data_IF_178047452529
#
_entry.id   IF_178047452529
#
_cell.length_a   1.000
_cell.length_b   1.000
_cell.length_c   1.000
_cell.angle_alpha   90.00
_cell.angle_beta   90.00
_cell.angle_gamma   90.00
#
_symmetry.space_group_name_H-M   'P 1'
#
loop_
_entity.id
_entity.type
_entity.pdbx_description
1 polymer ?
#
# COMPACT_ATOMS: atom_id res chain seq x y z
N UNK A 1 -18.49 -13.08 -5.98
CA UNK A 1 -18.02 -12.31 -6.72
C UNK A 1 -17.40 -13.00 -7.89
N UNK A 2 -17.69 -11.43 -8.81
CA UNK A 2 -16.88 -11.73 -10.40
C UNK A 2 -15.63 -11.98 -10.45
N UNK A 3 -14.73 -12.71 -11.26
CA UNK A 3 -13.80 -12.68 -11.76
C UNK A 3 -13.24 -11.52 -12.04
N UNK A 4 -13.10 -10.20 -12.74
CA UNK A 4 -13.19 -8.65 -12.63
C UNK A 4 -12.98 -8.25 -11.48
N UNK A 5 -13.54 -8.57 -10.41
CA UNK A 5 -13.50 -7.41 -8.83
C UNK A 5 -12.37 -8.71 -7.99
N UNK A 6 -12.24 -9.74 -8.08
CA UNK A 6 -10.79 -10.86 -7.89
C UNK A 6 -9.70 -9.96 -8.34
N UNK A 7 -9.53 -9.87 -10.15
CA UNK A 7 -8.25 -9.62 -10.81
C UNK A 7 -8.06 -8.49 -10.04
N UNK A 8 -9.24 -7.12 -9.89
CA UNK A 8 -9.12 -5.97 -9.50
C UNK A 8 -8.38 -5.80 -8.17
N UNK A 9 -8.96 -6.51 -7.39
CA UNK A 9 -8.35 -6.70 -5.62
C UNK A 9 -6.75 -6.80 -5.83
N UNK A 10 -6.35 -8.14 -6.76
CA UNK A 10 -4.84 -8.58 -6.54
C UNK A 10 -4.20 -7.11 -7.62
N UNK A 11 -4.96 -6.51 -8.16
CA UNK A 11 -3.79 -5.32 -8.96
C UNK A 11 -4.21 -3.89 -7.32
N UNK A 12 -5.25 -3.95 -6.63
CA UNK A 12 -4.93 -3.21 -6.09
C UNK A 12 -4.17 -3.06 -4.71
N UNK A 13 -3.77 -4.59 -4.55
CA UNK A 13 -3.40 -5.00 -3.18
C UNK A 13 -1.79 -4.59 -3.78
N UNK A 14 -1.59 -4.80 -5.02
CA UNK A 14 -0.02 -4.64 -5.57
C UNK A 14 -0.06 -2.80 -5.04
N UNK A 15 -0.82 -2.11 -6.00
CA UNK A 15 -0.69 -0.78 -5.94
C UNK A 15 -0.88 -0.16 -4.38
N UNK A 16 -1.58 -0.52 -3.40
CA UNK A 16 -1.41 -0.26 -2.41
C UNK A 16 0.02 -0.75 -1.09
N UNK A 17 0.52 -1.67 -1.45
CA UNK A 17 1.45 -2.47 -0.93
C UNK A 17 2.87 -1.31 -1.42
N UNK A 18 2.94 -0.90 -2.68
CA UNK A 18 3.45 0.12 -3.27
C UNK A 18 3.66 1.47 -2.19
N UNK A 19 2.54 2.18 -1.84
CA UNK A 19 1.96 2.97 -1.45
C UNK A 19 2.35 3.24 -0.40
N UNK A 20 1.91 2.54 0.86
CA UNK A 20 2.14 1.71 2.63
C UNK A 20 3.66 1.73 2.32
N UNK A 21 4.60 1.13 1.66
CA UNK A 21 5.75 1.06 1.28
C UNK A 21 6.42 2.66 1.26
N UNK A 22 6.12 3.39 0.90
CA UNK A 22 6.78 4.83 0.61
C UNK A 22 6.53 5.45 1.26
N UNK A 23 5.22 5.40 1.64
CA UNK A 23 5.15 6.41 2.89
C UNK A 23 5.41 5.89 4.22
N UNK A 24 5.91 4.59 4.42
CA UNK A 24 6.27 4.59 5.78
C UNK A 24 7.53 4.36 5.84
N UNK A 25 8.16 4.71 4.43
CA UNK A 25 10.19 5.08 4.22
C UNK A 25 9.97 6.19 4.95
N UNK A 26 8.94 7.14 4.09
CA UNK A 26 9.34 8.67 4.53
C UNK A 26 8.78 8.74 6.00
N UNK A 27 8.00 7.81 6.57
CA UNK A 27 7.79 8.08 7.97
C UNK A 27 8.90 7.53 8.53
N UNK A 28 9.60 6.89 8.98
CA UNK A 28 11.07 6.34 8.99
C UNK A 28 11.66 7.58 9.29
N UNK A 29 12.17 8.14 8.15
CA UNK A 29 13.06 9.28 8.12
C UNK A 29 12.29 10.65 8.87
N UNK A 30 11.37 11.16 9.24
CA UNK A 30 10.59 11.81 9.71
C UNK A 30 11.00 11.58 11.22
N UNK A 31 10.64 10.22 11.61
CA UNK A 31 10.80 9.51 13.13
C UNK A 31 12.02 10.03 13.20
N UNK A 32 12.91 9.85 12.40
CA UNK A 32 14.66 9.58 12.70
C UNK A 32 15.22 11.03 12.64
N UNK A 33 14.23 12.04 11.76
CA UNK A 33 15.18 13.56 12.42
C UNK A 33 14.32 13.86 14.06
N UNK A 34 13.12 13.27 14.17
CA UNK A 34 12.55 13.92 15.11
C UNK A 34 13.32 13.14 16.45
N UNK A 35 13.75 11.96 16.46
CA UNK A 35 14.76 11.56 17.66
C UNK A 35 16.32 12.58 17.94
N UNK A 36 16.82 12.95 16.56
CA UNK A 36 17.70 13.94 16.75
C UNK A 36 17.34 15.10 17.34
N UNK A 37 16.30 15.85 17.10
CA UNK A 37 15.80 17.03 18.06
C UNK A 37 15.79 16.77 19.37
N UNK A 38 14.87 15.70 19.55
CA UNK A 38 14.74 15.21 21.18
C UNK A 38 15.99 15.09 21.63
N UNK A 39 16.93 14.51 21.15
CA UNK A 39 18.29 13.93 21.90
C UNK A 39 19.01 15.43 21.83
N UNK A 40 19.12 16.20 20.93
CA UNK A 40 19.68 17.86 21.35
C UNK A 40 19.07 18.59 22.31
N UNK A 41 17.46 18.60 21.98
CA UNK A 41 16.67 19.23 23.14
C UNK A 41 17.33 18.65 24.69
N UNK A 42 17.05 17.49 25.00
CA UNK A 42 17.42 16.50 26.26
C UNK A 42 19.20 17.13 26.67
N UNK A 43 19.88 17.36 26.06
CA UNK A 43 21.54 17.97 26.06
C UNK A 43 21.13 19.18 26.45
N UNK A 44 20.15 20.30 26.11
CA UNK A 44 20.53 21.39 26.46
C UNK A 44 19.22 21.91 27.51
N UNK A 45 18.79 20.62 27.98
CA UNK A 45 17.30 21.03 28.51
C UNK A 45 18.21 20.83 30.85
N UNK A 46 17.77 21.86 31.30
CA UNK A 46 18.36 22.08 32.30
C UNK A 46 17.43 21.24 33.56
N UNK A 47 15.88 21.77 33.07
CA UNK A 47 14.88 21.33 33.93
C UNK A 47 14.95 19.65 33.85
N UNK A 48 14.71 19.02 34.95
CA UNK A 48 14.53 17.44 35.32
C UNK A 48 12.54 17.34 34.69
N UNK A 49 12.16 18.00 35.20
CA UNK A 49 10.62 18.24 34.66
C UNK A 49 10.60 17.79 33.26
N UNK A 50 10.94 18.85 32.46
CA UNK A 50 10.94 19.12 30.91
C UNK A 50 11.85 18.27 30.25
N UNK A 51 13.02 17.71 30.98
CA UNK A 51 14.13 16.29 30.08
C UNK A 51 12.67 15.10 30.21
N UNK A 52 11.83 14.94 31.46
CA UNK A 52 11.28 13.56 31.43
C UNK A 52 10.27 14.21 30.25
N UNK A 53 9.55 15.13 29.80
CA UNK A 53 8.56 15.60 29.00
C UNK A 53 9.28 14.54 27.43
N UNK A 54 10.68 15.51 27.41
CA UNK A 54 11.32 14.93 25.93
C UNK A 54 11.18 13.65 25.78
N UNK A 55 11.78 13.13 27.15
CA UNK A 55 12.20 11.30 27.07
C UNK A 55 10.69 10.59 26.38
N UNK A 56 9.22 10.72 26.97
CA UNK A 56 8.42 10.61 26.53
C UNK A 56 7.75 10.58 25.30
N UNK A 57 8.08 11.96 24.64
CA UNK A 57 7.81 11.96 23.57
C UNK A 57 9.33 11.29 21.98
N UNK A 58 10.23 10.99 22.76
CA UNK A 58 11.23 10.57 22.13
C UNK A 58 10.73 8.81 22.18
N UNK A 59 10.27 8.49 23.27
CA UNK A 59 9.81 6.92 23.10
C UNK A 59 8.80 6.83 22.13
N UNK A 60 7.41 7.94 22.21
CA UNK A 60 6.45 7.55 21.57
C UNK A 60 6.99 7.89 20.05
N UNK A 61 7.68 8.55 19.45
CA UNK A 61 8.48 8.49 18.27
C UNK A 61 9.09 7.56 17.74
N UNK A 62 10.06 7.00 18.83
CA UNK A 62 10.22 5.20 18.54
C UNK A 62 9.09 4.55 18.42
N UNK A 63 8.16 4.35 19.00
CA UNK A 63 7.41 3.87 18.63
C UNK A 63 6.44 3.45 16.95
N UNK A 64 5.86 4.74 16.98
CA UNK A 64 5.84 4.85 15.56
C UNK A 64 6.52 4.72 14.56
N UNK A 65 7.91 5.11 14.47
CA UNK A 65 9.58 4.21 13.74
C UNK A 65 8.76 3.03 13.67
N UNK A 66 9.02 2.23 14.71
CA UNK A 66 8.63 0.92 14.72
C UNK A 66 7.56 0.46 13.91
N UNK A 67 6.15 1.03 14.19
CA UNK A 67 5.16 0.94 12.44
C UNK A 67 5.60 1.25 11.73
N UNK A 68 5.83 1.93 11.19
CA UNK A 68 6.63 1.93 9.60
C UNK A 68 7.78 1.41 9.29
N UNK A 69 8.35 0.82 10.40
CA UNK A 69 9.65 -0.27 9.67
C UNK A 69 8.97 -1.56 9.56
N UNK A 70 7.78 -2.01 10.42
CA UNK A 70 7.38 -3.49 10.35
C UNK A 70 6.31 -3.16 8.97
N UNK A 71 5.70 -2.25 8.90
CA UNK A 71 5.23 -2.00 7.14
C UNK A 71 5.91 -1.87 6.18
N UNK A 72 7.18 -1.12 6.45
CA UNK A 72 8.49 -1.38 5.05
C UNK A 72 8.65 -3.03 4.98
N UNK A 73 9.13 -3.93 5.93
CA UNK A 73 9.44 -5.16 5.86
C UNK A 73 8.53 -5.83 5.50
N UNK A 74 7.10 -5.72 6.07
CA UNK A 74 6.02 -6.45 4.99
C UNK A 74 5.87 -6.77 4.16
N UNK A 75 6.11 -5.31 3.66
CA UNK A 75 6.00 -4.91 2.02
C UNK A 75 6.73 -5.00 0.95
N UNK A 76 8.36 -4.48 1.30
CA UNK A 76 9.89 -4.64 0.70
C UNK A 76 9.69 -5.90 -0.02
N UNK A 77 9.22 -6.99 0.16
CA UNK A 77 9.83 -8.00 -1.03
C UNK A 77 8.55 -7.90 -2.04
N UNK A 78 7.23 -7.41 -1.72
CA UNK A 78 6.02 -7.42 -3.02
C UNK A 78 6.71 -6.37 -3.62
N UNK A 79 7.11 -5.42 -2.95
CA UNK A 79 7.55 -3.75 -3.88
C UNK A 79 8.89 -4.25 -4.60
N UNK A 80 9.57 -4.87 -4.37
CA UNK A 80 10.63 -5.21 -5.00
C UNK A 80 10.35 -5.95 -5.97
N UNK A 81 9.61 -7.04 -5.92
CA UNK A 81 9.25 -8.60 -6.97
C UNK A 81 8.76 -7.49 -8.23
N UNK A 82 7.57 -6.58 -8.02
CA UNK A 82 6.91 -6.31 -8.84
C UNK A 82 7.49 -5.01 -9.31
N UNK A 83 8.51 -4.13 -8.99
CA UNK A 83 9.53 -3.18 -9.54
C UNK A 83 10.54 -4.02 -10.58
N UNK A 84 10.67 -5.49 -10.72
CA UNK A 84 11.64 -6.01 -11.53
C UNK A 84 10.66 -6.07 -13.24
N UNK A 85 11.64 -5.16 -14.45
CA UNK A 85 10.92 -4.80 -15.46
C UNK A 85 9.81 -6.34 -16.01
N UNK A 86 10.23 -7.22 -15.74
CA UNK A 86 9.06 -8.51 -16.52
C UNK A 86 8.05 -8.72 -15.70
N UNK A 87 8.12 -8.57 -14.29
CA UNK A 87 6.89 -8.80 -13.09
C UNK A 87 6.13 -7.52 -13.58
N UNK A 88 6.91 -6.03 -13.97
CA UNK A 88 5.52 -4.91 -13.89
C UNK A 88 5.35 -4.79 -15.25
N UNK A 89 5.44 -5.96 -16.47
CA UNK A 89 5.37 -5.98 -17.56
C UNK A 89 4.10 -7.04 -17.16
N UNK A 90 4.14 -7.73 -16.75
CA UNK A 90 3.26 -8.97 -16.04
C UNK A 90 2.03 -7.87 -15.58
N UNK A 91 1.90 -7.21 -14.92
CA UNK A 91 0.76 -6.64 -13.90
C UNK A 91 0.18 -5.70 -14.89
N UNK A 92 0.87 -4.86 -16.36
CA UNK A 92 0.49 -4.52 -17.47
C UNK A 92 -0.44 -5.47 -18.43
N UNK A 93 0.07 -6.76 -18.39
CA UNK A 93 -0.78 -7.42 -19.28
C UNK A 93 -1.95 -8.40 -18.48
N UNK A 94 -2.29 -8.37 -16.82
CA UNK A 94 -3.26 -8.71 -16.01
C UNK A 94 -3.97 -7.16 -16.08
N UNK A 95 -3.60 -6.19 -16.51
CA UNK A 95 -4.44 -4.95 -16.56
C UNK A 95 -5.32 -4.83 -17.84
N UNK A 96 -4.69 -5.55 -18.91
CA UNK A 96 -5.44 -5.85 -20.22
C UNK A 96 -6.12 -6.98 -20.31
N UNK A 97 -5.67 -8.06 -19.50
CA UNK A 97 -7.04 -9.06 -19.31
C UNK A 97 -8.13 -8.46 -18.06
N UNK A 98 -7.78 -7.71 -17.32
CA UNK A 98 -8.71 -7.44 -16.46
C UNK A 98 -9.71 -6.52 -17.58
N UNK A 99 -9.47 -5.79 -18.30
CA UNK A 99 -10.47 -5.30 -19.21
C UNK A 99 -11.17 -6.06 -20.38
N UNK A 100 -10.73 -6.94 -20.66
CA UNK A 100 -11.06 -8.27 -21.51
C UNK A 100 -12.14 -8.87 -20.92
N UNK A 101 -11.59 -9.81 -19.68
CA UNK A 101 -13.00 -9.88 -18.62
C UNK A 101 -14.40 -9.26 -18.53
N UNK A 102 -13.84 -7.83 -17.83
CA UNK A 102 -14.81 -7.13 -17.65
C UNK A 102 -16.00 -6.45 -19.28
N UNK A 103 -15.58 -7.31 -20.07
CA UNK A 103 -15.92 -7.00 -21.63
C UNK A 103 -16.73 -8.30 -21.78
N UNK A 104 -16.93 -9.30 -21.05
CA UNK A 104 -16.98 -10.78 -21.41
C UNK A 104 -18.22 -10.66 -20.31
N UNK A 105 -17.80 -10.22 -19.52
CA UNK A 105 -18.91 -9.98 -18.15
C UNK A 105 -20.14 -8.89 -18.66
N UNK A 106 -19.78 -7.95 -19.21
CA UNK A 106 -21.03 -6.55 -19.93
C UNK A 106 -21.33 -7.75 -21.07
N UNK A 107 -21.08 -8.87 -21.62
CA UNK A 107 -21.72 -9.30 -22.55
C UNK A 107 -22.84 -10.32 -22.07
N UNK A 108 -22.43 -10.84 -20.94
CA UNK A 108 -23.35 -11.35 -20.44
C UNK A 108 -24.38 -11.23 -19.31
N UNK A 109 -24.31 -10.20 -18.96
CA UNK A 109 -25.22 -9.21 -18.20
C UNK A 109 -26.41 -8.59 -19.33
N UNK A 110 -25.83 -7.88 -20.78
CA UNK A 110 -26.20 -6.97 -21.45
C UNK A 110 -27.01 -7.87 -22.54
N UNK A 111 -26.73 -9.57 -23.14
CA UNK A 111 -27.05 -10.09 -24.04
C UNK A 111 -28.80 -10.55 -23.45
N UNK A 112 -29.63 -10.44 -25.05
CA UNK A 112 -30.84 -10.89 -25.09
C UNK A 112 -30.67 -12.32 -26.17
N UNK A 113 -31.39 -13.19 -25.73
CA UNK A 113 -31.99 -14.19 -26.98
C UNK A 113 -33.52 -13.64 -27.85
N UNK A 114 -33.09 -13.54 -28.95
CA UNK A 114 -34.35 -13.76 -29.83
C UNK A 114 -34.32 -15.11 -30.37
N UNK A 115 -35.74 -15.59 -29.95
CA UNK A 115 -35.75 -16.56 -30.74
C UNK A 115 -35.91 -17.12 -32.21
N UNK A 116 -35.12 -17.93 -32.74
CA UNK A 116 -35.09 -18.08 -34.23
C UNK A 116 -36.28 -19.17 -34.88
N UNK A 117 -37.18 -19.39 -33.91
CA UNK A 117 -38.79 -20.03 -34.26
C UNK A 117 -39.63 -19.07 -33.35
N UNK A 118 -40.46 -18.66 -34.17
CA UNK A 118 -41.71 -17.87 -34.02
C UNK A 118 -43.29 -18.88 -33.48
N UNK A 119 -43.16 -18.64 -32.13
CA UNK A 119 -44.48 -19.58 -31.94
C UNK A 119 -45.91 -19.03 -32.61
N UNK A 120 -46.63 -19.74 -33.00
CA UNK A 120 -47.67 -19.10 -33.76
C UNK A 120 -49.03 -19.62 -32.97
#
# INVERSE_FOLDING_TARGET
>A
MLPSEQLKQFLDFIDESRRLHAISVGGMKEEDKKVQDFLHAIEFESSSKERSKICTKLHNSRTERRKHKDIVEEREEIVKFFADPQHKKTLDQMTQLLGRVRKIEKYHTDRSYVPRVKDN
#
